data_IF_468353762457
#
_entry.id   IF_468353762457
#
_cell.length_a   1.000
_cell.length_b   1.000
_cell.length_c   1.000
_cell.angle_alpha   90.00
_cell.angle_beta   90.00
_cell.angle_gamma   90.00
#
_symmetry.space_group_name_H-M   'P 1'
#
loop_
_entity.id
_entity.type
_entity.pdbx_description
1 polymer ?
#
# COMPACT_ATOMS: atom_id res chain seq x y z
N UNK A 1 4.89 -17.47 -44.15
CA UNK A 1 4.44 -18.78 -43.42
C UNK A 1 5.86 -19.08 -42.52
N UNK A 2 6.62 -18.39 -41.22
CA UNK A 2 7.67 -17.98 -40.84
C UNK A 2 7.97 -19.83 -40.90
N UNK A 3 9.16 -20.22 -40.76
CA UNK A 3 9.13 -21.84 -40.66
C UNK A 3 9.32 -22.01 -39.32
N UNK A 4 9.01 -23.26 -38.86
CA UNK A 4 9.12 -23.63 -37.07
C UNK A 4 10.64 -23.59 -36.70
N UNK A 5 11.76 -23.45 -37.65
CA UNK A 5 13.51 -23.31 -36.76
C UNK A 5 13.49 -21.92 -36.72
N UNK A 6 12.65 -20.84 -37.71
CA UNK A 6 12.67 -19.60 -37.28
C UNK A 6 12.09 -19.15 -35.37
N UNK A 7 10.54 -19.57 -35.77
CA UNK A 7 10.07 -19.66 -34.47
C UNK A 7 10.78 -19.93 -33.09
N UNK A 8 11.32 -21.61 -33.32
CA UNK A 8 12.48 -22.21 -32.06
C UNK A 8 13.25 -21.08 -31.88
N UNK A 9 13.97 -20.22 -33.28
CA UNK A 9 15.40 -19.73 -32.68
C UNK A 9 14.88 -17.78 -32.15
N UNK A 10 13.57 -17.46 -32.05
CA UNK A 10 13.02 -16.50 -31.80
C UNK A 10 12.77 -17.08 -30.69
N UNK A 11 12.01 -17.94 -29.64
CA UNK A 11 11.94 -18.59 -28.53
C UNK A 11 12.90 -18.66 -27.87
N UNK A 12 13.95 -19.18 -28.45
CA UNK A 12 15.45 -18.73 -27.52
C UNK A 12 15.70 -17.72 -27.24
N UNK A 13 16.42 -16.94 -28.47
CA UNK A 13 17.08 -15.52 -28.32
C UNK A 13 15.96 -14.99 -27.05
N UNK A 14 14.53 -14.93 -26.90
CA UNK A 14 13.48 -14.18 -26.20
C UNK A 14 13.50 -14.35 -24.64
N UNK A 15 14.12 -16.24 -24.71
CA UNK A 15 14.31 -16.98 -23.17
C UNK A 15 15.59 -16.34 -22.85
N UNK A 16 16.50 -16.24 -23.14
CA UNK A 16 17.86 -15.62 -22.85
C UNK A 16 18.05 -14.31 -22.63
N UNK A 17 17.69 -13.49 -23.71
CA UNK A 17 17.18 -12.02 -23.08
C UNK A 17 16.11 -11.67 -21.93
N UNK A 18 15.80 -12.83 -21.39
CA UNK A 18 14.56 -13.01 -19.99
C UNK A 18 15.43 -13.12 -19.21
N UNK A 19 16.22 -13.99 -19.22
CA UNK A 19 17.09 -14.85 -18.21
C UNK A 19 18.47 -13.69 -17.93
N UNK A 20 18.51 -13.49 -18.80
CA UNK A 20 19.96 -11.72 -18.57
C UNK A 20 19.31 -10.56 -17.86
N UNK A 21 17.71 -10.07 -17.48
CA UNK A 21 17.25 -9.16 -17.30
C UNK A 21 16.89 -9.34 -15.71
N UNK A 22 16.14 -10.54 -15.74
CA UNK A 22 16.31 -11.15 -13.68
C UNK A 22 17.61 -11.27 -13.63
N UNK A 23 18.91 -11.75 -13.81
CA UNK A 23 19.72 -11.75 -13.61
C UNK A 23 20.42 -10.46 -13.24
N UNK A 24 20.30 -9.68 -14.17
CA UNK A 24 21.19 -8.29 -14.13
C UNK A 24 20.52 -7.89 -12.98
N UNK A 25 18.85 -7.84 -12.74
CA UNK A 25 18.02 -7.27 -11.36
C UNK A 25 18.40 -7.49 -10.14
N UNK A 26 19.28 -8.91 -10.52
CA UNK A 26 19.86 -9.82 -8.86
C UNK A 26 20.85 -9.03 -8.90
N UNK A 27 21.84 -8.71 -10.02
CA UNK A 27 23.04 -8.04 -9.46
C UNK A 27 23.20 -6.45 -9.43
N UNK A 28 22.16 -5.93 -9.16
CA UNK A 28 21.73 -4.30 -9.15
C UNK A 28 22.31 -4.04 -7.58
N UNK A 29 23.23 -2.91 -7.55
CA UNK A 29 23.83 -2.41 -6.30
C UNK A 29 22.82 -1.54 -5.72
N UNK A 30 21.82 -0.76 -6.75
CA UNK A 30 21.33 0.04 -5.90
C UNK A 30 19.68 0.32 -6.67
N UNK A 31 18.82 1.30 -5.92
CA UNK A 31 17.30 0.75 -6.91
C UNK A 31 17.31 1.72 -8.29
N UNK A 32 18.02 2.71 -8.29
CA UNK A 32 18.16 3.94 -9.48
C UNK A 32 18.54 2.44 -10.70
N UNK A 33 19.24 1.38 -10.30
CA UNK A 33 19.74 0.72 -11.49
C UNK A 33 18.82 -0.45 -11.79
N UNK A 34 17.42 -0.40 -10.80
CA UNK A 34 16.68 -1.31 -11.21
C UNK A 34 15.36 -0.42 -12.31
N UNK A 35 15.38 0.90 -12.09
CA UNK A 35 14.49 1.45 -12.98
C UNK A 35 14.74 1.33 -14.74
N UNK A 36 15.80 0.95 -15.23
CA UNK A 36 15.83 0.98 -16.59
C UNK A 36 15.31 -0.58 -16.66
N UNK A 37 15.66 -1.25 -16.31
CA UNK A 37 15.43 -2.74 -16.07
C UNK A 37 14.13 -3.02 -16.69
N UNK A 38 12.90 -1.93 -15.35
CA UNK A 38 11.66 -2.18 -15.69
C UNK A 38 10.85 -1.88 -17.02
N UNK A 39 11.55 -0.69 -17.08
CA UNK A 39 11.38 -0.26 -18.79
C UNK A 39 12.18 -0.98 -20.08
N UNK A 40 12.94 -2.00 -19.55
CA UNK A 40 13.52 -2.93 -20.60
C UNK A 40 12.59 -4.00 -21.28
N UNK A 41 11.96 -4.60 -19.64
CA UNK A 41 11.01 -5.52 -19.55
C UNK A 41 9.46 -5.30 -20.06
N UNK A 42 9.23 -4.14 -20.51
CA UNK A 42 7.58 -3.65 -20.67
C UNK A 42 6.96 -5.01 -21.95
N UNK A 43 7.66 -5.45 -22.44
CA UNK A 43 7.50 -6.51 -23.67
C UNK A 43 8.65 -8.04 -23.12
N UNK A 44 8.16 -8.18 -21.60
CA UNK A 44 9.20 -9.18 -21.47
C UNK A 44 8.22 -10.18 -20.87
N UNK A 45 8.05 -11.33 -21.19
CA UNK A 45 7.22 -12.48 -20.10
C UNK A 45 6.54 -11.61 -18.68
N UNK A 46 5.14 -11.98 -18.59
CA UNK A 46 5.23 -11.65 -16.91
C UNK A 46 5.97 -12.44 -15.97
N UNK A 47 6.34 -13.52 -15.77
CA UNK A 47 7.61 -13.84 -15.19
C UNK A 47 8.69 -13.37 -15.00
N UNK A 48 9.23 -12.48 -15.64
CA UNK A 48 10.25 -12.01 -15.90
C UNK A 48 9.96 -10.63 -15.33
N UNK A 49 9.26 -9.66 -15.86
CA UNK A 49 8.33 -8.55 -15.10
C UNK A 49 8.60 -9.11 -13.57
N UNK A 50 8.04 -9.71 -13.62
CA UNK A 50 7.20 -10.06 -11.58
C UNK A 50 9.04 -10.57 -11.22
N UNK A 51 10.35 -11.01 -11.94
CA UNK A 51 11.32 -11.62 -11.48
C UNK A 51 11.82 -9.95 -10.94
N UNK A 52 11.35 -9.08 -12.12
CA UNK A 52 12.59 -7.82 -11.38
C UNK A 52 11.41 -6.96 -10.25
N UNK A 53 10.42 -6.98 -10.03
CA UNK A 53 9.52 -6.71 -9.09
C UNK A 53 10.73 -7.51 -7.83
N UNK A 54 10.23 -8.97 -7.26
CA UNK A 54 11.26 -9.14 -6.74
C UNK A 54 12.39 -8.73 -6.29
N UNK A 55 12.96 -9.42 -7.13
CA UNK A 55 15.13 -8.96 -7.26
C UNK A 55 15.08 -7.02 -6.30
N UNK A 56 14.15 -6.49 -6.87
CA UNK A 56 13.84 -4.94 -5.90
C UNK A 56 13.20 -4.81 -5.08
N UNK A 57 12.65 -5.55 -4.80
CA UNK A 57 11.89 -5.59 -3.42
C UNK A 57 13.24 -6.26 -2.26
N UNK A 58 13.43 -7.72 -2.67
CA UNK A 58 14.86 -8.35 -1.72
C UNK A 58 16.26 -7.77 -1.42
N UNK A 59 16.74 -6.77 -2.66
CA UNK A 59 17.99 -6.29 -2.64
C UNK A 59 17.77 -4.84 -2.11
N UNK A 60 16.34 -4.05 -2.23
CA UNK A 60 16.67 -2.98 -2.01
C UNK A 60 16.00 -2.18 -0.85
N UNK A 61 14.84 -2.83 -0.49
CA UNK A 61 13.84 -2.38 -0.17
C UNK A 61 13.91 -2.85 1.75
N UNK A 62 13.48 -4.20 1.79
CA UNK A 62 13.17 -4.88 2.81
C UNK A 62 14.28 -6.15 3.15
N UNK A 63 14.60 -6.76 3.94
CA UNK A 63 15.40 -7.59 4.34
C UNK A 63 14.73 -9.13 4.75
N UNK A 64 13.14 -9.17 3.93
CA UNK A 64 12.78 -10.28 4.26
C UNK A 64 12.47 -10.69 2.55
N UNK A 65 12.29 -12.04 1.99
CA UNK A 65 11.48 -12.46 0.82
C UNK A 65 10.01 -11.77 0.90
N UNK A 66 9.22 -11.42 -0.40
CA UNK A 66 8.05 -10.34 -0.64
C UNK A 66 7.11 -12.04 -1.03
N UNK A 67 6.13 -12.18 -0.67
CA UNK A 67 5.00 -12.96 -0.49
C UNK A 67 4.90 -12.37 -2.25
N UNK A 68 3.92 -13.35 -2.76
CA UNK A 68 3.86 -13.62 -4.16
C UNK A 68 2.89 -12.57 -4.58
N UNK A 69 1.37 -12.41 -3.49
CA UNK A 69 0.62 -11.44 -3.99
C UNK A 69 1.30 -10.09 -3.71
N UNK A 70 2.52 -9.74 -3.09
CA UNK A 70 2.67 -8.34 -3.08
C UNK A 70 3.86 -8.21 -4.00
N UNK A 71 3.63 -8.98 -5.01
CA UNK A 71 4.89 -8.88 -6.21
C UNK A 71 3.85 -9.24 -7.47
N UNK A 72 2.62 -9.71 -7.06
CA UNK A 72 1.61 -9.67 -7.89
C UNK A 72 0.94 -8.12 -8.26
N UNK A 73 0.93 -7.52 -6.80
CA UNK A 73 0.16 -6.41 -6.63
C UNK A 73 0.74 -5.20 -7.60
N UNK A 74 2.49 -5.13 -6.84
CA UNK A 74 3.05 -4.62 -7.35
C UNK A 74 3.63 -4.62 -9.16
N UNK A 75 3.64 -5.53 -9.66
CA UNK A 75 3.47 -5.96 -10.77
C UNK A 75 2.52 -5.23 -11.57
N UNK A 76 0.89 -5.66 -11.08
CA UNK A 76 0.29 -4.87 -11.62
C UNK A 76 0.43 -3.45 -11.92
N UNK A 77 0.40 -2.61 -10.96
CA UNK A 77 0.62 -1.06 -10.73
C UNK A 77 1.63 -0.65 -11.51
N UNK A 78 3.06 -1.37 -11.39
CA UNK A 78 3.67 -1.03 -12.39
C UNK A 78 4.15 -1.23 -14.18
N UNK A 79 3.80 -2.57 -14.19
CA UNK A 79 3.44 -3.15 -15.85
C UNK A 79 2.21 -2.78 -16.35
N UNK A 80 1.29 -3.20 -15.62
CA UNK A 80 -0.33 -3.01 -16.25
C UNK A 80 -0.57 -1.53 -15.74
N UNK A 81 -0.31 -1.02 -14.80
CA UNK A 81 -0.40 0.71 -14.84
C UNK A 81 -2.01 1.19 -14.66
N UNK A 82 -3.08 -0.30 -14.40
CA UNK A 82 -4.53 -0.40 -13.80
C UNK A 82 -4.54 -0.61 -12.45
N UNK A 83 -5.96 0.02 -12.09
CA UNK A 83 -6.34 -0.07 -10.44
C UNK A 83 -6.37 -1.47 -10.31
N UNK A 84 -6.37 -1.26 -9.09
CA UNK A 84 -6.09 -2.67 -7.67
C UNK A 84 -6.52 -2.55 -6.73
N UNK A 85 -7.30 -3.22 -6.03
CA UNK A 85 -7.81 -3.65 -4.80
C UNK A 85 -7.55 -4.50 -3.91
N UNK A 86 -6.94 -4.34 -2.84
CA UNK A 86 -6.47 -5.61 -1.91
C UNK A 86 -7.43 -5.93 -0.83
N UNK A 87 -7.84 -6.65 -0.33
CA UNK A 87 -8.27 -7.01 0.86
C UNK A 87 -7.67 -8.13 1.44
N UNK A 88 -6.65 -8.45 2.31
CA UNK A 88 -5.36 -9.01 3.01
C UNK A 88 -5.71 -8.72 4.23
N UNK A 89 -4.93 -9.93 5.42
CA UNK A 89 -5.32 -9.81 6.30
C UNK A 89 -4.37 -9.16 7.22
N UNK A 90 -4.24 -8.30 8.42
CA UNK A 90 -3.56 -7.45 9.07
C UNK A 90 -2.32 -8.34 9.03
N UNK A 91 -1.00 -7.78 9.06
CA UNK A 91 0.49 -8.03 9.28
C UNK A 91 0.58 -8.71 7.95
N UNK A 92 -0.21 -9.03 6.94
CA UNK A 92 0.12 -9.04 5.32
C UNK A 92 1.02 -8.10 4.73
N UNK A 93 1.36 -7.46 5.33
CA UNK A 93 2.65 -6.25 4.66
C UNK A 93 1.72 -5.26 3.33
N UNK A 94 0.63 -5.10 3.55
CA UNK A 94 -0.08 -4.49 2.46
C UNK A 94 0.89 -3.18 2.05
N UNK A 95 1.50 -2.36 3.18
CA UNK A 95 2.10 -0.87 3.20
C UNK A 95 3.25 -1.07 2.06
N UNK A 96 4.05 -2.22 2.07
CA UNK A 96 5.23 -2.40 1.24
C UNK A 96 4.68 -2.08 -0.25
N UNK A 97 3.55 -2.59 -0.55
CA UNK A 97 2.98 -2.22 -2.03
C UNK A 97 3.12 -0.97 -2.37
N UNK A 98 2.32 0.47 -1.14
CA UNK A 98 2.46 1.73 -2.17
C UNK A 98 3.83 2.78 -1.46
N UNK A 99 4.54 1.51 -1.06
CA UNK A 99 6.01 2.06 -0.42
C UNK A 99 6.91 1.78 -1.80
N UNK A 100 6.73 0.49 -2.09
CA UNK A 100 7.88 -0.09 -3.09
C UNK A 100 7.21 0.38 -4.82
N UNK A 101 6.23 1.18 -5.13
CA UNK A 101 5.78 1.50 -6.47
C UNK A 101 6.58 2.41 -6.99
N UNK A 102 7.48 3.59 -6.19
CA UNK A 102 7.83 4.39 -6.76
C UNK A 102 9.12 4.29 -6.89
N UNK A 103 10.04 3.40 -6.54
CA UNK A 103 11.06 2.57 -6.71
C UNK A 103 11.25 2.17 -8.41
N UNK A 104 10.25 1.60 -8.69
CA UNK A 104 10.63 0.87 -10.06
C UNK A 104 10.22 2.02 -11.03
N UNK A 105 9.99 3.22 -10.74
CA UNK A 105 9.63 4.62 -12.09
C UNK A 105 10.75 5.21 -11.15
N UNK A 106 11.52 6.02 -12.41
CA UNK A 106 12.52 7.15 -12.49
C UNK A 106 11.71 8.51 -12.33
N UNK A 107 12.03 9.21 -11.16
CA UNK A 107 11.35 10.49 -10.88
C UNK A 107 10.08 10.30 -10.29
N UNK A 108 9.54 8.90 -10.06
CA UNK A 108 8.20 8.69 -9.76
C UNK A 108 8.10 8.93 -8.37
N UNK A 109 6.54 9.00 -7.65
CA UNK A 109 5.77 9.90 -6.84
C UNK A 109 4.52 8.56 -6.26
N UNK A 110 4.38 8.29 -4.99
CA UNK A 110 3.23 7.81 -4.23
C UNK A 110 2.68 8.49 -3.68
N UNK A 111 0.86 8.83 -3.81
CA UNK A 111 0.27 9.54 -3.16
C UNK A 111 -0.17 8.27 -2.38
N UNK A 112 0.04 8.76 -0.97
CA UNK A 112 -1.12 8.09 0.69
C UNK A 112 -1.63 8.78 0.46
N UNK A 113 -3.09 8.51 0.71
CA UNK A 113 -4.05 8.32 1.67
C UNK A 113 -4.17 7.80 2.32
N UNK A 114 -3.98 8.53 3.91
CA UNK A 114 -4.23 8.03 5.15
C UNK A 114 -5.66 8.60 5.97
N UNK A 115 -6.39 7.39 6.72
CA UNK A 115 -7.35 8.04 7.60
C UNK A 115 -7.45 8.84 8.48
N UNK A 116 -6.05 8.59 9.47
CA UNK A 116 -5.85 9.35 10.64
C UNK A 116 -3.76 10.03 10.49
N UNK A 117 -4.11 10.74 11.48
CA UNK A 117 -2.57 11.65 11.03
C UNK A 117 -1.85 10.64 11.86
N UNK A 118 -1.89 9.97 12.75
CA UNK A 118 -0.64 8.87 13.27
C UNK A 118 -0.29 7.90 12.40
N UNK A 119 -1.44 7.09 11.90
CA UNK A 119 -0.86 6.86 10.83
C UNK A 119 0.36 7.23 9.97
N UNK A 120 -0.46 8.24 9.33
CA UNK A 120 0.76 8.76 8.43
C UNK A 120 2.14 8.92 9.16
N UNK A 121 1.84 9.42 9.90
CA UNK A 121 3.23 9.96 10.55
C UNK A 121 4.06 8.77 11.03
N UNK A 122 3.64 7.63 11.68
CA UNK A 122 4.57 6.02 11.63
C UNK A 122 4.64 5.84 10.41
N UNK A 123 3.98 6.20 8.94
CA UNK A 123 4.30 5.56 7.69
C UNK A 123 5.30 6.44 6.80
N UNK A 124 5.10 7.48 7.24
CA UNK A 124 6.35 8.55 6.59
C UNK A 124 7.27 8.50 7.46
N UNK A 125 7.89 8.09 8.69
CA UNK A 125 8.99 7.14 9.57
C UNK A 125 9.59 6.32 8.58
N UNK A 126 8.55 5.22 8.51
CA UNK A 126 8.91 4.11 7.78
C UNK A 126 9.45 4.34 6.66
N UNK A 127 9.06 4.92 5.61
CA UNK A 127 9.32 5.02 4.51
C UNK A 127 10.72 6.20 4.78
N UNK A 128 11.02 6.89 5.31
CA UNK A 128 12.12 7.97 5.41
C UNK A 128 13.20 6.64 5.52
N UNK A 129 13.10 5.77 6.35
CA UNK A 129 14.16 4.41 6.55
C UNK A 129 14.81 3.76 5.38
N UNK A 130 13.65 4.39 4.36
CA UNK A 130 14.04 3.56 3.03
C UNK A 130 14.92 4.16 2.05
N UNK A 131 16.02 3.43 1.64
CA UNK A 131 17.14 3.87 0.84
C UNK A 131 16.76 4.76 -0.17
N UNK A 132 17.27 5.96 -0.37
CA UNK A 132 17.10 7.27 -1.12
C UNK A 132 15.31 7.29 -1.41
N UNK A 133 14.43 7.59 -0.48
CA UNK A 133 13.26 7.47 -0.41
C UNK A 133 13.09 8.64 0.55
N UNK A 134 12.62 10.14 -0.37
CA UNK A 134 11.91 11.02 0.48
C UNK A 134 10.52 11.19 0.84
N UNK A 135 10.43 11.52 2.16
CA UNK A 135 8.34 11.12 2.28
C UNK A 135 8.26 12.42 2.93
N UNK A 136 7.30 12.90 2.65
CA UNK A 136 6.71 14.59 3.50
C UNK A 136 5.08 13.52 4.33
N UNK A 137 4.60 13.99 4.93
CA UNK A 137 3.55 14.00 5.62
C UNK A 137 3.02 15.21 6.16
N UNK A 138 2.06 15.81 4.81
CA UNK A 138 1.22 16.65 4.99
C UNK A 138 -0.78 16.75 5.74
N UNK A 139 -0.15 17.38 6.92
CA UNK A 139 -1.74 17.42 7.56
C UNK A 139 -2.08 18.53 8.07
N UNK A 140 -3.02 18.94 9.03
CA UNK A 140 -3.68 20.29 9.69
C UNK A 140 -2.54 21.19 9.48
N UNK A 141 -1.56 20.71 10.43
CA UNK A 141 -0.70 21.05 11.27
C UNK A 141 0.84 21.87 10.41
N UNK A 142 0.63 20.87 8.94
CA UNK A 142 1.63 21.40 8.29
C UNK A 142 1.64 23.03 7.80
N UNK A 143 2.78 23.42 7.91
CA UNK A 143 2.97 25.23 6.87
C UNK A 143 2.84 24.98 5.25
N UNK A 144 2.32 25.23 4.99
CA UNK A 144 1.34 25.59 2.86
C UNK A 144 2.25 25.93 2.22
N UNK A 145 3.39 26.10 2.32
CA UNK A 145 4.17 27.51 1.60
C UNK A 145 4.30 27.08 -0.06
N UNK A 146 4.37 28.33 -0.21
CA UNK A 146 4.58 28.09 -1.76
C UNK A 146 5.57 27.25 -1.84
N UNK A 147 6.74 27.24 -1.09
CA UNK A 147 8.17 26.74 -1.29
C UNK A 147 8.05 25.36 -1.34
N UNK A 148 7.32 24.56 -0.61
CA UNK A 148 6.91 23.62 -0.03
C UNK A 148 5.83 22.74 -1.49
N UNK A 149 5.32 23.36 -1.84
CA UNK A 149 4.28 23.18 -3.46
C UNK A 149 5.09 23.06 -4.16
N UNK A 150 6.29 23.62 -4.73
CA UNK A 150 7.74 23.80 -5.31
C UNK A 150 8.51 22.48 -5.24
N UNK A 151 8.67 22.23 -4.57
CA UNK A 151 9.60 21.06 -3.82
C UNK A 151 8.85 19.52 -4.45
N UNK A 152 7.46 20.07 -3.57
CA UNK A 152 6.48 18.82 -4.15
C UNK A 152 6.69 18.41 -5.82
N UNK A 153 6.23 19.67 -6.81
CA UNK A 153 6.42 19.60 -7.94
C UNK A 153 7.73 19.94 -8.58
N UNK A 154 8.65 19.72 -8.23
CA UNK A 154 10.20 19.60 -8.45
C UNK A 154 10.52 18.21 -8.50
N UNK A 155 9.96 17.54 -7.75
CA UNK A 155 10.24 16.04 -7.24
C UNK A 155 11.40 15.96 -6.44
N UNK A 156 11.00 16.74 -5.30
CA UNK A 156 11.91 16.50 -3.97
C UNK A 156 11.64 14.95 -3.25
N UNK A 157 10.22 14.61 -3.77
CA UNK A 157 9.42 13.76 -2.28
C UNK A 157 9.38 12.59 -3.46
N UNK A 158 9.72 11.36 -3.20
CA UNK A 158 9.01 10.10 -3.79
C UNK A 158 7.86 10.00 -3.02
N UNK A 159 7.87 10.28 -1.94
CA UNK A 159 6.43 9.86 -1.15
C UNK A 159 5.62 10.68 -0.41
N UNK A 160 3.97 11.40 -0.82
CA UNK A 160 3.56 12.26 -0.17
C UNK A 160 2.52 11.47 0.46
N UNK A 161 2.42 11.47 1.71
CA UNK A 161 1.16 11.11 3.04
C UNK A 161 0.34 12.44 3.22
N UNK A 162 -0.99 11.97 2.90
CA UNK A 162 -2.54 12.88 3.66
C UNK A 162 -3.03 12.30 3.87
N UNK A 163 -3.73 13.08 4.23
CA UNK A 163 -5.65 13.02 4.82
C UNK A 163 -6.35 13.26 3.49
N UNK A 164 -7.60 13.11 3.30
CA UNK A 164 -8.45 13.28 2.49
C UNK A 164 -9.14 14.79 2.53
N UNK A 165 -8.63 15.38 3.75
CA UNK A 165 -9.58 16.53 3.89
C UNK A 165 -8.57 17.74 2.91
N UNK A 166 -6.75 17.16 3.31
CA UNK A 166 -5.74 17.68 2.50
C UNK A 166 -6.00 17.61 1.05
N UNK A 167 -5.72 16.57 0.94
CA UNK A 167 -6.08 16.21 -0.66
C UNK A 167 -7.01 16.47 -1.50
N UNK A 168 -8.44 16.87 -1.18
CA UNK A 168 -9.29 17.34 -1.92
C UNK A 168 -9.25 19.01 -1.68
N UNK A 169 -8.87 20.04 -0.47
CA UNK A 169 -8.70 21.10 -0.83
C UNK A 169 -6.97 21.89 -1.14
N UNK A 170 -6.41 21.86 -0.37
CA UNK A 170 -4.16 22.05 -0.73
C UNK A 170 -4.02 21.99 -1.54
N UNK A 171 -3.66 20.71 -2.01
CA UNK A 171 -3.84 19.74 -3.21
C UNK A 171 -4.15 19.47 -4.29
N UNK A 172 -5.05 20.28 -4.35
CA UNK A 172 -6.19 20.52 -5.53
C UNK A 172 -5.20 21.33 -6.48
N UNK A 173 -4.15 22.32 -7.01
CA UNK A 173 -3.05 22.96 -7.17
C UNK A 173 -2.37 22.10 -8.00
N UNK A 174 -1.40 21.71 -7.00
CA UNK A 174 -0.18 21.03 -7.34
C UNK A 174 -0.99 19.23 -7.98
N UNK A 175 -1.87 18.87 -7.96
CA UNK A 175 -2.56 17.69 -8.24
C UNK A 175 -3.06 18.00 -10.12
N UNK A 176 -3.13 19.28 -10.31
CA UNK A 176 -3.93 20.06 -11.33
C UNK A 176 -2.62 19.55 -12.66
N UNK A 177 -1.02 19.98 -11.83
CA UNK A 177 0.16 20.32 -12.62
C UNK A 177 0.54 19.66 -13.05
N UNK A 178 0.64 19.78 -14.87
CA UNK A 178 1.15 18.38 -15.29
C UNK A 178 2.98 17.95 -14.91
N UNK A 179 3.62 18.27 -14.55
CA UNK A 179 4.79 17.99 -14.80
C UNK A 179 4.60 17.18 -13.38
N UNK A 180 3.43 17.74 -11.99
CA UNK A 180 3.49 16.74 -11.07
C UNK A 180 2.99 15.37 -11.76
N UNK A 181 1.70 15.48 -12.73
CA UNK A 181 0.96 14.26 -12.75
C UNK A 181 1.69 13.60 -13.35
N UNK A 182 3.04 14.02 -14.47
CA UNK A 182 4.06 12.78 -15.10
C UNK A 182 4.43 11.96 -14.09
N UNK A 183 4.93 12.34 -12.96
CA UNK A 183 5.36 11.66 -12.33
C UNK A 183 4.87 10.68 -11.41
N UNK A 184 3.40 11.70 -10.82
CA UNK A 184 2.85 9.93 -9.91
C UNK A 184 2.16 8.80 -10.64
N UNK A 185 3.29 7.69 -9.43
CA UNK A 185 3.39 6.65 -9.90
C UNK A 185 1.97 5.46 -9.15
N UNK A 186 1.07 6.02 -8.46
CA UNK A 186 0.20 5.77 -7.84
C UNK A 186 -0.61 6.51 -6.76
N UNK A 187 -1.68 6.36 -7.02
CA UNK A 187 -2.86 6.88 -5.45
C UNK A 187 -2.84 5.93 -4.81
N UNK A 188 -2.36 5.61 -3.60
CA UNK A 188 -2.62 4.42 -2.60
C UNK A 188 -3.81 5.17 -1.40
N UNK A 189 -5.03 4.91 -2.07
CA UNK A 189 -5.85 4.80 -0.28
C UNK A 189 -5.56 3.28 0.86
N UNK A 190 -5.37 3.97 2.19
CA UNK A 190 -5.01 2.88 2.98
C UNK A 190 -6.58 3.07 3.51
N UNK A 191 -6.58 1.81 4.40
CA UNK A 191 -7.73 1.83 4.91
C UNK A 191 -9.34 1.75 4.41
N UNK A 192 -9.36 1.06 2.94
CA UNK A 192 -10.31 1.67 2.11
C UNK A 192 -11.74 1.82 2.77
N UNK A 193 -11.71 0.10 3.53
CA UNK A 193 -13.61 0.04 4.20
C UNK A 193 -13.94 1.36 5.00
N UNK A 194 -12.35 2.24 5.21
CA UNK A 194 -13.28 3.68 5.86
C UNK A 194 -13.79 4.70 5.05
N UNK A 195 -13.82 4.58 3.81
CA UNK A 195 -13.98 5.63 3.08
C UNK A 195 -15.54 5.25 2.51
N UNK A 196 -16.03 4.44 2.90
CA UNK A 196 -17.21 3.91 2.79
C UNK A 196 -17.85 3.81 4.12
N UNK A 197 -17.19 3.85 5.56
CA UNK A 197 -18.45 4.07 6.50
C UNK A 197 -18.18 5.16 7.00
N UNK A 198 -17.02 6.29 6.77
CA UNK A 198 -16.57 7.74 7.15
C UNK A 198 -17.60 8.67 5.85
N UNK A 199 -17.51 8.59 4.62
CA UNK A 199 -17.74 9.36 3.54
C UNK A 199 -19.39 9.10 3.66
N UNK A 200 -19.66 8.38 4.17
CA UNK A 200 -21.74 8.46 4.17
C UNK A 200 -21.81 9.72 5.65
N UNK A 201 -21.20 10.16 6.43
CA UNK A 201 -21.59 10.95 7.18
C UNK A 201 -20.25 11.38 7.94
N UNK A 202 -19.34 10.92 8.49
CA UNK A 202 -18.68 11.66 9.53
C UNK A 202 -17.34 12.37 9.02
N UNK A 203 -16.77 11.64 7.68
CA UNK A 203 -15.98 12.39 6.99
C UNK A 203 -16.09 12.71 5.37
N UNK A 204 -16.97 13.90 5.24
CA UNK A 204 -17.59 13.87 3.61
C UNK A 204 -16.49 13.65 2.67
N UNK A 205 -15.26 14.25 3.21
CA UNK A 205 -14.12 14.69 2.17
C UNK A 205 -13.28 13.44 1.64
N UNK A 206 -13.80 12.36 2.09
CA UNK A 206 -13.57 10.93 1.25
C UNK A 206 -14.41 10.79 -0.04
N UNK A 207 -15.69 11.20 0.32
CA UNK A 207 -16.63 11.26 -1.05
C UNK A 207 -15.73 11.89 -2.30
N UNK A 208 -14.80 12.89 -2.09
CA UNK A 208 -13.98 14.10 -2.97
C UNK A 208 -12.80 12.96 -3.67
N UNK A 209 -12.81 12.53 -3.06
CA UNK A 209 -11.45 11.85 -3.77
C UNK A 209 -11.62 11.12 -4.74
N UNK A 210 -12.81 11.17 -5.50
CA UNK A 210 -12.86 11.04 -6.87
C UNK A 210 -12.64 12.29 -7.89
N UNK A 211 -12.67 13.67 -7.07
CA UNK A 211 -11.98 14.48 -7.64
C UNK A 211 -11.09 14.87 -7.55
N UNK A 212 -10.10 14.39 -6.51
CA UNK A 212 -8.53 13.62 -7.07
C UNK A 212 -8.41 13.03 -8.38
N UNK A 213 -8.88 12.07 -8.34
CA UNK A 213 -8.92 11.24 -9.18
C UNK A 213 -9.03 11.67 -10.84
N UNK A 214 -10.39 12.73 -11.28
CA UNK A 214 -10.04 13.29 -11.98
C UNK A 214 -9.24 14.55 -12.81
N UNK A 215 -8.52 14.72 -11.49
CA UNK A 215 -7.85 15.63 -11.59
C UNK A 215 -6.21 15.35 -11.93
N UNK A 216 -5.62 14.40 -11.35
CA UNK A 216 -4.82 13.47 -11.76
C UNK A 216 -4.67 12.87 -13.04
N UNK A 217 -6.51 12.36 -14.00
CA UNK A 217 -6.30 11.70 -14.99
C UNK A 217 -5.83 10.60 -14.90
N UNK A 218 -6.75 9.44 -15.84
CA UNK A 218 -7.34 8.05 -15.71
C UNK A 218 -6.10 7.44 -16.33
N UNK A 219 -4.34 7.75 -16.13
CA UNK A 219 -3.65 6.87 -16.60
C UNK A 219 -2.79 6.81 -15.26
N UNK A 220 -2.88 7.25 -14.08
CA UNK A 220 -2.70 7.01 -12.64
C UNK A 220 -3.16 6.08 -12.18
N UNK A 221 -2.78 4.83 -11.95
CA UNK A 221 -2.97 3.64 -11.24
C UNK A 221 -3.72 3.70 -9.77
N UNK A 222 -4.51 3.41 -9.61
CA UNK A 222 -5.47 3.69 -7.89
C UNK A 222 -4.73 2.09 -7.18
N UNK A 223 -4.57 2.55 -5.82
CA UNK A 223 -3.92 0.80 -5.32
C UNK A 223 -5.04 1.26 -3.81
N UNK A 224 -6.38 0.19 -3.54
CA UNK A 224 -7.27 0.56 -2.90
C UNK A 224 -7.01 -0.72 -2.31
N UNK A 225 -7.20 -0.88 0.00
CA UNK A 225 -6.46 -1.84 0.70
C UNK A 225 -7.06 -1.63 1.66
N UNK A 226 -7.54 -2.84 2.20
CA UNK A 226 -7.82 -3.08 3.64
C UNK A 226 -7.32 -4.58 4.00
N UNK A 227 -7.99 -4.45 5.80
CA UNK A 227 -7.79 -6.25 6.11
C UNK A 227 -9.13 -6.91 5.66
N UNK A 228 -10.07 -5.60 5.72
CA UNK A 228 -11.81 -6.74 5.74
C UNK A 228 -12.51 -5.74 4.46
N UNK A 229 -12.51 -6.07 4.08
CA UNK A 229 -13.62 -5.36 2.58
C UNK A 229 -14.95 -6.29 2.46
N UNK A 230 -16.12 -5.96 2.68
CA UNK A 230 -17.19 -7.41 2.46
C UNK A 230 -17.84 -6.12 0.98
N UNK A 231 -18.53 -6.92 0.37
CA UNK A 231 -18.71 -6.85 -1.21
C UNK A 231 -19.54 -5.11 -0.89
N UNK A 232 -20.36 -5.32 -0.17
CA UNK A 232 -21.20 -3.90 0.12
C UNK A 232 -20.27 -2.60 0.18
N UNK A 233 -19.07 -2.63 1.61
CA UNK A 233 -18.23 -1.87 1.54
C UNK A 233 -17.33 -1.47 0.65
N UNK A 234 -17.20 -2.99 -0.28
CA UNK A 234 -16.30 -2.58 -1.83
C UNK A 234 -16.97 -1.76 -2.65
N UNK A 235 -18.48 -1.88 -2.98
CA UNK A 235 -19.06 -1.00 -3.90
C UNK A 235 -18.96 0.23 -3.70
N UNK A 236 -19.31 0.64 -2.31
CA UNK A 236 -19.46 2.14 -1.89
C UNK A 236 -18.25 2.62 -2.08
N UNK A 237 -17.40 2.09 -1.55
CA UNK A 237 -15.52 2.58 -1.16
C UNK A 237 -15.43 2.80 -2.97
N UNK A 238 -15.43 2.06 -3.74
CA UNK A 238 -15.33 2.21 -5.62
C UNK A 238 -16.35 3.62 -5.84
N UNK A 239 -17.72 3.33 -5.71
CA UNK A 239 -17.83 4.90 -6.17
C UNK A 239 -17.47 6.22 -5.48
N UNK A 240 -17.00 6.16 -4.20
CA UNK A 240 -17.04 7.41 -3.69
C UNK A 240 -15.24 7.48 -4.14
N UNK A 241 -14.49 6.77 -4.11
CA UNK A 241 -13.07 7.30 -4.53
C UNK A 241 -12.78 7.19 -6.05
N UNK A 242 -13.91 6.71 -6.77
CA UNK A 242 -13.72 6.61 -8.22
C UNK A 242 -12.46 5.46 -9.07
N UNK A 243 -12.48 4.41 -8.05
CA UNK A 243 -11.78 3.21 -9.23
C UNK A 243 -12.46 2.45 -10.12
N UNK A 244 -11.91 2.46 -11.16
CA UNK A 244 -12.88 1.92 -12.43
C UNK A 244 -13.65 0.77 -12.21
N UNK A 245 -14.86 0.34 -12.79
CA UNK A 245 -15.62 -0.29 -12.81
C UNK A 245 -15.02 -1.78 -13.56
N UNK A 246 -14.60 -2.70 -12.96
CA UNK A 246 -13.92 -4.15 -13.14
C UNK A 246 -12.15 -3.86 -12.91
N UNK A 247 -11.90 -3.05 -11.95
CA UNK A 247 -10.31 -2.74 -11.69
C UNK A 247 -10.14 -4.70 -10.70
N UNK A 248 -8.85 -4.71 -10.77
CA UNK A 248 -8.60 -6.44 -10.30
C UNK A 248 -8.75 -6.22 -8.77
N UNK A 249 -9.20 -7.10 -8.20
CA UNK A 249 -9.44 -7.48 -6.86
C UNK A 249 -8.68 -8.43 -6.08
N UNK A 250 -7.94 -8.06 -5.39
CA UNK A 250 -6.72 -9.44 -4.96
C UNK A 250 -7.52 -9.65 -3.18
N UNK A 251 -7.84 -10.40 -3.01
CA UNK A 251 -8.19 -11.38 -1.88
C UNK A 251 -7.47 -12.13 -1.46
N UNK A 252 -7.05 -11.86 -0.04
CA UNK A 252 -5.74 -13.07 0.97
C UNK A 252 -6.78 -13.69 1.59
N UNK A 253 -6.56 -14.88 2.20
CA UNK A 253 -7.15 -15.39 3.42
C UNK A 253 -6.70 -14.77 4.73
N UNK A 254 -8.17 -14.42 5.04
CA UNK A 254 -8.36 -13.49 6.45
C UNK A 254 -7.79 -14.52 7.51
N UNK A 255 -7.76 -15.89 7.08
CA UNK A 255 -7.74 -16.93 8.67
C UNK A 255 -5.82 -16.53 8.74
N UNK A 256 -5.87 -16.76 10.29
CA UNK A 256 -4.89 -17.05 11.17
C UNK A 256 -5.19 -18.25 12.28
N UNK A 257 -4.59 -19.08 11.37
CA UNK A 257 -4.01 -20.64 12.07
C UNK A 257 -3.66 -20.57 13.37
N UNK A 258 -2.49 -19.08 13.80
CA UNK A 258 -1.61 -19.31 14.56
C UNK A 258 -2.86 -18.14 15.87
N UNK A 259 -3.92 -17.67 15.59
CA UNK A 259 -4.40 -17.46 16.73
C UNK A 259 -5.34 -18.09 16.95
N UNK A 260 -5.20 -18.92 17.89
CA UNK A 260 -6.41 -19.48 19.00
C UNK A 260 -7.37 -18.21 19.59
N UNK A 261 -9.25 -18.97 19.63
CA UNK A 261 -9.97 -18.00 20.33
C UNK A 261 -10.48 -18.99 20.98
N UNK A 262 -10.70 -18.19 22.04
CA UNK A 262 -11.70 -18.76 23.53
C UNK A 262 -12.21 -18.21 24.07
N UNK A 263 -13.41 -18.67 23.99
CA UNK A 263 -15.08 -17.84 24.48
C UNK A 263 -15.17 -18.46 25.71
N UNK A 264 -15.36 -18.15 27.29
CA UNK A 264 -15.65 -18.15 28.27
C UNK A 264 -17.15 -17.57 28.63
N UNK A 265 -18.20 -17.62 29.59
CA UNK A 265 -18.95 -16.93 29.63
C UNK A 265 -18.51 -16.50 31.21
N UNK A 266 -19.08 -14.97 31.38
CA UNK A 266 -19.05 -14.28 32.51
C UNK A 266 -20.18 -13.94 33.00
N UNK A 267 -19.75 -14.20 34.71
CA UNK A 267 -21.04 -13.84 35.48
C UNK A 267 -21.22 -12.48 35.89
N UNK A 268 -22.19 -11.77 35.56
CA UNK A 268 -22.11 -10.35 35.95
C UNK A 268 -22.66 -10.31 37.29
N UNK A 269 -21.34 -9.47 38.48
CA UNK A 269 -21.84 -9.20 39.82
C UNK A 269 -20.36 -10.13 40.88
N UNK A 270 -19.70 -10.90 40.11
CA UNK A 270 -18.36 -11.34 41.07
C UNK A 270 -17.17 -10.92 39.97
N UNK A 271 -16.16 -10.29 41.16
CA UNK A 271 -15.26 -10.09 40.66
C UNK A 271 -15.05 -11.01 39.06
N UNK A 272 -14.07 -10.84 38.44
CA UNK A 272 -13.83 -10.73 37.19
C UNK A 272 -13.57 -12.69 37.06
N UNK A 273 -13.78 -13.58 36.51
CA UNK A 273 -13.26 -14.80 36.92
C UNK A 273 -12.20 -14.83 36.80
N UNK A 274 -11.31 -15.30 38.06
CA UNK A 274 -9.86 -15.68 38.33
C UNK A 274 -9.21 -15.30 36.76
N UNK A 275 -8.60 -13.44 36.40
CA UNK A 275 -7.67 -13.32 36.40
C UNK A 275 -6.77 -13.92 36.27
N UNK A 276 -6.21 -14.52 37.34
CA UNK A 276 -5.11 -15.19 38.25
C UNK A 276 -4.97 -16.48 37.63
N UNK A 277 -6.51 -17.05 37.65
CA UNK A 277 -6.73 -18.92 36.94
C UNK A 277 -6.39 -18.72 35.55
N UNK A 278 -6.61 -18.02 34.67
CA UNK A 278 -6.82 -17.77 32.89
C UNK A 278 -4.75 -16.99 32.97
N UNK A 279 -4.40 -16.12 33.47
CA UNK A 279 -2.86 -16.09 34.21
C UNK A 279 -1.78 -17.24 34.44
N UNK A 280 -2.27 -17.70 35.34
CA UNK A 280 -1.75 -19.21 35.78
C UNK A 280 -1.70 -20.16 35.30
N UNK A 281 -2.68 -20.64 34.58
CA UNK A 281 -3.44 -21.39 33.49
C UNK A 281 -1.93 -21.41 31.85
N UNK A 282 -2.45 -20.13 31.73
CA UNK A 282 -1.05 -19.79 30.70
C UNK A 282 0.00 -19.55 30.67
N UNK A 283 0.97 -20.81 31.11
CA UNK A 283 2.06 -20.52 31.27
C UNK A 283 2.63 -20.38 29.98
N UNK A 284 3.78 -19.55 29.87
CA UNK A 284 4.65 -19.31 28.67
C UNK A 284 3.80 -18.25 27.77
N UNK A 285 3.46 -17.30 28.76
CA UNK A 285 2.55 -16.06 28.15
C UNK A 285 3.86 -15.09 28.38
N UNK A 286 3.89 -14.37 26.89
CA UNK A 286 5.30 -13.39 27.41
C UNK A 286 4.92 -11.71 27.18
N UNK A 287 3.37 -11.65 26.28
CA UNK A 287 2.90 -10.17 26.50
C UNK A 287 1.30 -10.73 26.85
N UNK A 288 0.65 -9.65 27.46
CA UNK A 288 -0.76 -9.80 27.27
C UNK A 288 -1.40 -8.54 27.24
N UNK A 289 -2.46 -8.27 26.44
CA UNK A 289 -3.30 -7.13 26.31
C UNK A 289 -4.57 -7.58 26.70
N UNK A 290 -5.05 -6.54 28.13
CA UNK A 290 -6.16 -6.63 28.20
C UNK A 290 -7.47 -5.24 27.64
N UNK A 291 -8.23 -6.00 27.09
CA UNK A 291 -9.29 -4.60 26.63
C UNK A 291 -10.17 -4.24 26.91
N UNK A 292 -10.93 -3.38 27.38
CA UNK A 292 -11.96 -3.01 28.57
C UNK A 292 -13.00 -2.49 27.57
N UNK A 293 -14.34 -2.73 27.16
CA UNK A 293 -15.54 -1.77 26.44
C UNK A 293 -16.07 -0.78 27.65
N UNK A 294 -15.53 -0.39 28.42
CA UNK A 294 -15.63 0.43 29.70
C UNK A 294 -15.10 1.54 28.85
N UNK A 295 -16.21 3.00 28.58
CA UNK A 295 -15.88 4.19 28.35
C UNK A 295 -14.61 4.78 29.54
N UNK A 296 -14.53 4.56 30.61
CA UNK A 296 -14.28 5.50 31.78
C UNK A 296 -13.17 4.90 32.28
N UNK A 297 -12.35 5.44 32.86
CA UNK A 297 -10.49 5.60 33.41
C UNK A 297 -10.67 4.50 34.65
N UNK A 298 -10.89 3.66 34.56
CA UNK A 298 -10.91 2.69 36.05
C UNK A 298 -9.42 2.06 36.09
N UNK A 299 -8.87 3.31 36.51
CA UNK A 299 -7.01 2.46 36.89
C UNK A 299 -7.60 1.12 38.41
N UNK A 300 -7.73 0.10 37.49
CA UNK A 300 -7.72 -1.04 38.79
C UNK A 300 -6.63 -0.88 37.97
N UNK A 301 -5.89 -1.08 39.63
CA UNK A 301 -4.08 -1.68 39.40
C UNK A 301 -4.51 -3.13 39.90
N UNK A 302 -4.26 -3.83 38.69
CA UNK A 302 -4.32 -5.72 38.98
C UNK A 302 -2.90 -5.84 39.97
N UNK A 303 -3.14 -5.99 41.00
CA UNK A 303 -1.94 -6.45 42.03
C UNK A 303 -2.14 -8.10 42.27
#
# INVERSE_FOLDING_TARGET
MRSRASFRRLQRETADVARDLVHDANGTTSMMAIQPLVERARDAPEEVQKGIIRAGLERHLYPFEPRQKQVDAIWHLVFRREDLLLAAKTSFGKSVIFQAVPLFRRGGISLIIVPLDRIGQEQCIKIQGLPGARCAFINGRTDKTDALAQEIETGIYTHLIMGPEIAAEWFRSIASSPSFKKRVCVVAVDELHLVAFWGSGIRPRYAQLSLLRRRLGGGVPWFGCSATLDRTTLETARKMTGFQAGCEFFRSSVDRPEIKLIIETMNLGRHPPHFNQLWNSSRGIEWLYLIDGTPCGCERKWV
#
